data_IF_450303822037
#
_entry.id   IF_450303822037
#
_cell.length_a   1.000
_cell.length_b   1.000
_cell.length_c   1.000
_cell.angle_alpha   90.00
_cell.angle_beta   90.00
_cell.angle_gamma   90.00
#
_symmetry.space_group_name_H-M   'P 1'
#
loop_
_entity.id
_entity.type
_entity.pdbx_description
1 polymer ?
#
# COMPACT_ATOMS: atom_id res chain seq x y z
N UNK A 1 -36.42 -4.70 -9.82
CA UNK A 1 -36.74 -5.51 -10.63
C UNK A 1 -35.91 -6.38 -11.80
N UNK A 2 -36.39 -4.60 -12.74
CA UNK A 2 -35.72 -4.96 -14.11
C UNK A 2 -34.20 -5.16 -13.66
N UNK A 3 -33.70 -4.35 -12.74
CA UNK A 3 -31.46 -4.31 -13.17
C UNK A 3 -31.37 -5.12 -12.04
N UNK A 4 -31.94 -5.99 -11.34
CA UNK A 4 -31.80 -7.02 -10.71
C UNK A 4 -31.26 -8.34 -11.94
N UNK A 5 -32.52 -8.39 -12.50
CA UNK A 5 -32.27 -9.41 -13.49
C UNK A 5 -31.37 -8.89 -14.70
N UNK A 6 -31.04 -7.68 -14.99
CA UNK A 6 -29.91 -7.42 -16.04
C UNK A 6 -28.70 -7.82 -15.29
N UNK A 7 -28.42 -7.69 -14.36
CA UNK A 7 -27.53 -8.45 -13.12
C UNK A 7 -27.00 -10.27 -13.49
N UNK A 8 -28.13 -10.39 -12.70
CA UNK A 8 -28.29 -12.21 -13.24
C UNK A 8 -28.01 -12.62 -14.57
N UNK A 9 -28.57 -11.99 -15.43
CA UNK A 9 -28.10 -12.55 -16.52
C UNK A 9 -27.18 -12.11 -17.26
N UNK A 10 -26.35 -11.01 -16.68
CA UNK A 10 -25.01 -10.54 -17.07
C UNK A 10 -23.83 -11.82 -16.32
N UNK A 11 -24.40 -11.93 -15.08
CA UNK A 11 -23.16 -12.79 -14.55
C UNK A 11 -23.44 -14.44 -14.97
N UNK A 12 -24.65 -14.40 -14.97
CA UNK A 12 -24.62 -15.67 -15.54
C UNK A 12 -24.66 -16.39 -17.13
N UNK A 13 -24.44 -15.37 -18.03
CA UNK A 13 -24.88 -15.82 -19.65
C UNK A 13 -23.54 -16.30 -20.47
N UNK A 14 -22.34 -16.64 -19.63
CA UNK A 14 -21.18 -16.98 -19.53
C UNK A 14 -20.90 -18.80 -18.20
N UNK A 15 -22.21 -19.14 -17.66
CA UNK A 15 -22.37 -20.46 -16.72
C UNK A 15 -20.88 -19.86 -15.87
N UNK A 16 -20.52 -18.78 -15.23
CA UNK A 16 -19.39 -18.20 -14.46
C UNK A 16 -19.88 -17.95 -12.95
N UNK A 17 -21.23 -17.91 -12.86
CA UNK A 17 -22.12 -18.34 -11.62
C UNK A 17 -21.53 -18.56 -10.16
N UNK A 18 -21.12 -20.14 -10.74
CA UNK A 18 -21.09 -21.33 -9.58
C UNK A 18 -19.75 -21.37 -8.59
N UNK A 19 -20.40 -20.89 -7.25
CA UNK A 19 -19.34 -21.13 -6.51
C UNK A 19 -18.01 -22.09 -6.07
N UNK A 20 -16.85 -21.93 -6.57
CA UNK A 20 -16.17 -23.29 -6.20
C UNK A 20 -16.45 -24.02 -4.84
N UNK A 21 -17.00 -25.28 -5.05
CA UNK A 21 -16.67 -26.18 -3.64
C UNK A 21 -15.86 -25.74 -2.66
N UNK A 22 -14.41 -25.90 -3.00
CA UNK A 22 -13.23 -25.73 -2.21
C UNK A 22 -12.99 -24.22 -1.68
N UNK A 23 -13.78 -22.91 -2.48
CA UNK A 23 -14.31 -21.96 -1.65
C UNK A 23 -14.77 -21.48 -0.64
N UNK A 24 -15.95 -22.23 -0.67
CA UNK A 24 -17.06 -22.47 -0.21
C UNK A 24 -16.34 -23.00 1.64
N UNK A 25 -15.49 -24.56 1.18
CA UNK A 25 -15.20 -24.94 2.67
C UNK A 25 -14.26 -23.86 3.50
N UNK A 26 -13.17 -23.69 2.60
CA UNK A 26 -12.20 -22.17 2.89
C UNK A 26 -12.49 -21.56 2.88
N UNK A 27 -14.07 -21.28 2.62
CA UNK A 27 -14.50 -19.53 3.80
C UNK A 27 -15.17 -20.06 5.00
N UNK A 28 -15.85 -21.42 5.07
CA UNK A 28 -16.67 -21.15 6.01
C UNK A 28 -15.31 -21.84 7.53
N UNK A 29 -14.24 -22.36 6.73
CA UNK A 29 -13.36 -22.85 8.17
C UNK A 29 -12.12 -21.55 8.07
N UNK A 30 -12.63 -20.13 7.46
CA UNK A 30 -11.67 -19.31 7.80
C UNK A 30 -12.41 -18.55 8.82
N UNK A 31 -13.65 -18.42 8.67
CA UNK A 31 -14.90 -17.78 9.56
C UNK A 31 -14.91 -18.17 10.95
N UNK A 32 -15.20 -19.60 10.90
CA UNK A 32 -15.25 -20.56 11.84
C UNK A 32 -14.08 -20.49 13.08
N UNK A 33 -12.58 -21.07 12.54
CA UNK A 33 -11.20 -21.39 13.32
C UNK A 33 -10.51 -20.78 12.78
N UNK A 34 -10.32 -19.42 12.07
CA UNK A 34 -9.17 -18.40 11.61
C UNK A 34 -9.00 -17.14 12.46
N UNK A 35 -9.83 -17.25 13.78
CA UNK A 35 -9.81 -15.82 14.59
C UNK A 35 -8.29 -16.00 15.50
N UNK A 36 -7.86 -16.78 15.28
CA UNK A 36 -6.44 -16.78 16.54
C UNK A 36 -5.19 -16.41 15.67
N UNK A 37 -5.25 -16.71 14.27
CA UNK A 37 -4.51 -16.89 13.02
C UNK A 37 -4.58 -15.38 13.12
N UNK A 38 -5.61 -14.56 12.69
CA UNK A 38 -6.15 -13.29 12.37
C UNK A 38 -5.57 -12.47 13.35
N UNK A 39 -5.40 -12.39 14.62
CA UNK A 39 -5.46 -11.72 15.48
C UNK A 39 -3.79 -11.95 15.64
N UNK A 40 -2.82 -12.87 15.65
CA UNK A 40 -1.55 -12.82 15.25
C UNK A 40 -1.04 -12.09 14.11
N UNK A 41 -1.76 -12.25 13.11
CA UNK A 41 -1.86 -11.30 12.30
C UNK A 41 -1.55 -9.82 12.42
N UNK A 42 -2.71 -9.62 12.75
CA UNK A 42 -3.04 -7.86 13.16
C UNK A 42 -1.96 -7.46 14.01
N UNK A 43 -1.61 -8.73 14.97
CA UNK A 43 -0.38 -7.95 16.20
C UNK A 43 0.81 -7.63 15.08
N UNK A 44 1.08 -8.81 14.12
CA UNK A 44 2.18 -8.77 13.14
C UNK A 44 2.34 -7.14 12.72
N UNK A 45 1.35 -7.00 11.78
CA UNK A 45 1.38 -6.37 10.84
C UNK A 45 0.99 -4.59 11.26
N UNK A 46 0.28 -4.42 12.72
CA UNK A 46 0.88 -3.75 13.49
C UNK A 46 1.70 -3.00 13.97
N UNK A 47 2.56 -4.37 14.60
CA UNK A 47 4.43 -4.17 14.46
C UNK A 47 5.34 -3.69 13.17
N UNK A 48 4.92 -3.86 11.95
CA UNK A 48 5.43 -3.44 11.11
C UNK A 48 4.93 -1.89 10.58
N UNK A 49 3.87 -1.83 11.03
CA UNK A 49 3.42 -0.35 10.62
C UNK A 49 3.93 0.78 11.87
N UNK A 50 4.48 0.27 13.17
CA UNK A 50 5.16 1.08 14.50
C UNK A 50 6.31 1.20 14.02
N UNK A 51 6.88 -0.02 13.49
CA UNK A 51 8.14 -0.04 13.07
C UNK A 51 8.59 1.07 11.30
N UNK A 52 7.83 0.79 11.03
CA UNK A 52 7.63 1.75 9.56
C UNK A 52 7.68 3.29 9.89
N UNK A 53 6.59 3.60 11.10
CA UNK A 53 6.49 4.90 11.18
C UNK A 53 7.63 5.57 12.54
N UNK A 54 8.04 4.97 13.24
CA UNK A 54 9.39 5.27 13.28
C UNK A 54 10.59 5.21 12.88
N UNK A 55 10.61 4.98 11.86
CA UNK A 55 11.79 4.96 10.88
C UNK A 55 11.76 5.93 9.99
N UNK A 56 10.52 6.40 9.37
CA UNK A 56 10.07 7.86 8.74
C UNK A 56 10.47 8.68 9.76
N UNK A 57 10.15 8.61 10.84
CA UNK A 57 9.92 9.65 12.05
C UNK A 57 11.57 10.20 12.02
N UNK A 58 12.40 9.38 12.50
CA UNK A 58 13.75 9.18 12.65
C UNK A 58 15.17 9.52 11.40
N UNK A 59 14.48 9.13 10.34
CA UNK A 59 15.34 9.06 9.42
C UNK A 59 14.38 10.25 7.73
N UNK A 60 13.19 10.10 7.80
CA UNK A 60 12.59 10.51 6.87
C UNK A 60 11.30 11.84 7.29
N UNK A 61 11.38 12.55 8.70
CA UNK A 61 10.65 13.24 8.87
C UNK A 61 10.25 14.23 8.21
N UNK A 62 10.16 14.71 6.64
CA UNK A 62 9.51 15.35 6.17
C UNK A 62 8.94 14.82 5.04
N UNK A 63 8.72 13.39 5.38
CA UNK A 63 7.57 12.82 4.59
C UNK A 63 7.03 12.17 5.58
N UNK A 64 5.59 12.66 5.78
CA UNK A 64 4.69 12.27 6.99
C UNK A 64 4.02 11.02 6.54
N UNK A 65 4.17 9.64 7.56
CA UNK A 65 3.01 8.42 7.33
C UNK A 65 2.00 9.02 7.51
N UNK A 66 0.95 8.40 7.15
CA UNK A 66 -0.55 8.83 7.25
C UNK A 66 -1.30 7.79 8.13
N UNK A 67 -2.26 7.86 9.32
CA UNK A 67 -2.53 7.31 9.96
C UNK A 67 -3.18 5.83 9.29
N UNK A 68 -2.98 4.51 9.95
CA UNK A 68 -3.36 3.11 9.29
C UNK A 68 -4.51 2.83 10.25
N UNK A 69 -5.67 3.29 9.65
CA UNK A 69 -7.25 2.66 10.11
C UNK A 69 -7.52 1.38 9.91
N UNK A 70 -6.72 0.63 8.91
CA UNK A 70 -7.92 -0.21 8.23
C UNK A 70 -6.20 -0.84 7.02
N UNK A 71 -6.64 -1.91 6.61
CA UNK A 71 -5.52 -2.68 6.02
C UNK A 71 -4.28 -2.91 6.48
N UNK A 72 -3.26 -3.43 5.00
CA UNK A 72 -1.80 -3.27 5.29
C UNK A 72 -0.81 -2.14 4.37
N UNK A 73 -1.56 -1.39 3.97
CA UNK A 73 -1.62 -0.50 2.77
C UNK A 73 -1.43 1.15 3.32
N UNK A 74 -0.22 1.07 3.66
CA UNK A 74 0.27 2.85 4.20
C UNK A 74 0.59 3.48 2.90
N UNK A 75 0.03 4.75 3.71
CA UNK A 75 0.40 6.10 2.59
C UNK A 75 1.21 6.98 3.28
N UNK A 76 2.24 7.92 2.48
CA UNK A 76 3.01 8.14 2.64
C UNK A 76 2.70 9.66 1.84
N UNK A 77 2.99 10.31 2.88
CA UNK A 77 3.23 11.86 2.03
C UNK A 77 4.55 12.26 1.55
N UNK A 78 4.56 12.48 0.14
CA UNK A 78 5.55 12.97 -0.64
C UNK A 78 5.89 14.33 -1.17
N UNK A 79 4.54 15.02 -0.48
CA UNK A 79 4.32 16.68 -1.38
C UNK A 79 5.93 17.69 -0.80
N UNK A 80 6.07 16.95 0.39
CA UNK A 80 7.47 18.07 1.05
C UNK A 80 8.51 17.74 -0.52
N UNK A 81 8.31 16.63 -1.17
CA UNK A 81 9.88 16.44 -1.66
C UNK A 81 9.70 17.65 -2.89
N UNK A 82 10.92 18.46 -2.78
CA UNK A 82 11.30 19.44 -4.10
C UNK A 82 10.50 20.59 -3.69
N UNK A 83 10.05 20.86 -2.22
CA UNK A 83 9.91 22.39 -2.56
C UNK A 83 11.52 23.09 -1.61
N UNK A 84 12.52 23.22 -2.76
CA UNK A 84 13.52 24.12 -2.74
C UNK A 84 13.46 25.24 -2.89
N UNK A 85 13.57 26.32 -2.42
CA UNK A 85 13.66 27.84 -1.83
C UNK A 85 13.53 28.52 -3.78
N UNK A 86 13.70 27.73 -4.34
CA UNK A 86 13.43 28.45 -5.88
C UNK A 86 12.40 28.35 -6.57
N UNK A 87 11.12 27.58 -5.84
CA UNK A 87 9.75 27.48 -6.75
C UNK A 87 9.65 26.16 -7.47
N UNK A 88 10.85 25.50 -7.77
CA UNK A 88 10.69 24.21 -8.41
C UNK A 88 9.84 22.74 -8.22
N UNK A 89 8.75 22.71 -8.90
CA UNK A 89 7.82 21.40 -8.96
C UNK A 89 8.06 20.56 -8.14
N UNK A 90 7.27 19.85 -6.86
CA UNK A 90 7.54 19.04 -6.32
C UNK A 90 7.55 17.56 -7.27
N UNK A 91 8.27 16.40 -6.82
CA UNK A 91 7.96 15.53 -8.22
C UNK A 91 7.33 14.70 -8.10
N UNK A 92 6.41 14.60 -8.80
CA UNK A 92 5.09 13.94 -8.83
C UNK A 92 5.27 12.19 -8.44
N UNK A 93 3.88 12.19 -7.85
CA UNK A 93 3.68 10.53 -7.37
C UNK A 93 4.73 9.39 -8.21
N UNK A 94 4.20 9.51 -9.72
CA UNK A 94 4.71 8.21 -10.78
C UNK A 94 6.08 8.60 -10.91
N UNK A 95 6.81 10.15 -11.23
CA UNK A 95 8.16 9.81 -11.03
C UNK A 95 8.98 9.86 -10.10
N UNK A 96 8.35 9.45 -8.72
CA UNK A 96 8.97 9.12 -7.92
C UNK A 96 8.91 7.19 -7.59
N UNK A 97 8.12 6.82 -7.46
CA UNK A 97 8.01 5.30 -7.73
C UNK A 97 8.41 4.47 -8.91
N UNK A 98 8.88 5.41 -10.23
CA UNK A 98 9.93 4.92 -10.65
C UNK A 98 11.14 4.89 -10.92
N UNK A 99 11.24 6.23 -10.21
CA UNK A 99 13.25 6.19 -9.75
C UNK A 99 13.21 5.19 -8.80
N UNK A 100 12.81 4.82 -7.39
CA UNK A 100 12.35 3.91 -6.94
C UNK A 100 12.89 2.47 -7.48
N UNK A 101 11.65 2.19 -7.86
CA UNK A 101 11.72 1.12 -8.87
C UNK A 101 13.23 1.02 -10.18
N UNK A 102 13.52 1.92 -10.92
CA UNK A 102 14.69 1.93 -11.41
C UNK A 102 15.82 1.81 -10.57
N UNK A 103 15.77 2.71 -10.14
CA UNK A 103 17.38 2.91 -9.30
C UNK A 103 17.36 2.34 -7.72
N UNK A 104 16.59 1.87 -6.61
CA UNK A 104 16.49 0.98 -6.09
C UNK A 104 15.83 -0.09 -5.97
N UNK A 105 15.69 -0.72 -7.19
CA UNK A 105 14.77 -1.95 -7.14
C UNK A 105 13.48 -2.19 -6.13
N UNK A 106 13.26 -0.75 -5.63
CA UNK A 106 11.83 -1.19 -5.01
C UNK A 106 10.40 -0.58 -5.87
N UNK A 107 9.90 -1.62 -5.62
CA UNK A 107 8.09 -1.24 -6.01
C UNK A 107 6.96 -1.17 -5.01
N UNK A 108 7.03 0.57 -5.20
CA UNK A 108 5.47 0.93 -4.81
C UNK A 108 4.27 1.36 -5.73
N UNK A 109 3.13 1.92 -5.00
CA UNK A 109 2.30 2.22 -5.95
C UNK A 109 2.39 4.14 -6.07
N UNK A 110 1.97 4.38 -7.05
CA UNK A 110 1.73 6.31 -7.32
C UNK A 110 0.47 6.24 -6.95
N UNK A 111 0.35 7.30 -6.18
CA UNK A 111 -0.97 7.67 -5.48
C UNK A 111 -1.87 8.07 -6.56
N UNK A 112 -1.27 8.38 -7.66
CA UNK A 112 -2.32 8.90 -8.95
C UNK A 112 -3.32 7.75 -9.51
N UNK A 113 -2.83 6.65 -9.05
CA UNK A 113 -3.82 5.27 -9.65
C UNK A 113 -4.90 5.33 -9.10
N UNK A 114 -5.31 5.48 -7.77
CA UNK A 114 -5.96 6.09 -7.00
C UNK A 114 -7.19 7.55 -7.19
N UNK A 115 -6.72 8.14 -7.99
CA UNK A 115 -7.93 9.33 -8.65
C UNK A 115 -6.79 10.42 -8.51
N UNK A 116 -7.20 11.47 -8.71
CA UNK A 116 -6.25 13.13 -8.50
C UNK A 116 -6.67 13.79 -7.36
N UNK A 117 -6.73 13.02 -6.16
CA UNK A 117 -6.44 13.26 -4.82
C UNK A 117 -5.16 12.50 -4.41
N UNK A 118 -4.74 11.41 -5.17
CA UNK A 118 -3.22 10.67 -4.47
C UNK A 118 -1.90 11.54 -5.21
N UNK A 119 -2.09 12.58 -5.97
CA UNK A 119 -0.94 12.86 -6.28
C UNK A 119 -0.25 13.77 -5.08
N UNK A 120 1.00 13.16 -5.37
CA UNK A 120 1.88 13.70 -4.09
C UNK A 120 1.83 12.64 -2.93
N UNK A 121 1.41 11.68 -3.39
CA UNK A 121 1.57 10.51 -2.23
C UNK A 121 2.06 8.98 -2.94
N UNK A 122 2.50 8.14 -1.98
CA UNK A 122 2.84 6.94 -2.80
C UNK A 122 1.89 5.95 -1.38
N UNK A 123 2.02 4.30 -2.09
CA UNK A 123 1.41 3.77 -1.32
C UNK A 123 1.85 2.53 -1.08
N UNK A 124 2.63 2.11 0.15
CA UNK A 124 3.67 0.95 0.55
C UNK A 124 2.80 -0.65 1.41
N UNK A 125 2.75 -1.53 1.14
CA UNK A 125 1.97 -2.77 1.54
C UNK A 125 3.62 -3.34 2.47
N UNK A 126 2.99 -3.22 4.04
CA UNK A 126 3.27 -3.88 4.63
C UNK A 126 3.67 -5.19 5.27
N UNK A 127 2.29 -5.76 4.16
CA UNK A 127 2.16 -7.29 4.54
C UNK A 127 3.17 -8.34 3.83
N UNK A 128 4.36 -8.13 4.88
CA UNK A 128 5.79 -9.10 4.67
C UNK A 128 6.21 -9.14 5.64
N UNK A 129 7.61 -9.99 5.73
CA UNK A 129 8.48 -10.42 6.74
C UNK A 129 8.67 -9.02 6.73
N UNK A 130 9.17 -8.44 8.23
CA UNK A 130 9.73 -7.57 8.97
C UNK A 130 11.43 -7.23 8.26
N UNK A 131 12.03 -7.84 8.17
CA UNK A 131 13.37 -7.95 7.27
C UNK A 131 13.39 -7.34 6.04
N UNK A 132 12.23 -8.17 5.34
CA UNK A 132 11.72 -7.43 3.65
C UNK A 132 11.41 -5.97 3.92
N UNK A 133 10.89 -5.63 4.93
CA UNK A 133 10.23 -4.37 4.66
C UNK A 133 11.45 -3.64 5.39
N UNK A 134 12.49 -3.79 6.42
CA UNK A 134 13.36 -2.76 6.56
C UNK A 134 14.35 -2.94 5.43
N UNK A 135 14.88 -3.28 4.65
CA UNK A 135 15.44 -3.48 3.60
C UNK A 135 14.91 -2.45 2.54
N UNK A 136 13.34 -2.85 2.39
CA UNK A 136 12.93 -1.47 1.36
C UNK A 136 12.74 -0.22 2.10
N UNK A 137 13.01 -0.23 3.22
CA UNK A 137 12.78 1.33 3.98
C UNK A 137 13.91 1.86 3.51
N UNK A 138 15.34 1.04 3.89
CA UNK A 138 16.46 1.54 3.18
C UNK A 138 16.97 1.98 2.14
N UNK A 139 15.97 1.37 1.08
CA UNK A 139 16.12 1.12 -0.32
C UNK A 139 16.10 2.79 -0.71
N UNK A 140 14.53 3.35 0.27
CA UNK A 140 13.37 4.12 -0.01
C UNK A 140 14.29 5.55 0.47
N UNK A 141 15.29 5.28 1.72
CA UNK A 141 16.04 6.24 2.52
C UNK A 141 17.19 6.89 1.40
N UNK A 142 17.87 5.63 0.77
CA UNK A 142 19.19 5.65 0.19
C UNK A 142 18.75 6.96 -1.42
N UNK A 143 17.18 7.07 -2.29
CA UNK A 143 16.67 7.69 -2.85
C UNK A 143 16.60 8.93 -2.01
N UNK A 144 16.24 8.83 -1.45
CA UNK A 144 15.05 10.20 -0.52
C UNK A 144 16.29 11.43 0.06
N UNK A 145 17.26 10.39 0.40
CA UNK A 145 18.42 11.82 1.13
C UNK A 145 19.06 12.14 -0.26
N UNK A 146 19.19 11.49 -1.98
CA UNK A 146 19.69 12.22 -2.67
C UNK A 146 19.32 13.09 -3.45
N UNK A 147 17.93 13.46 -3.30
CA UNK A 147 17.24 14.13 -3.34
C UNK A 147 16.99 15.60 -2.52
N UNK A 148 17.86 15.67 -1.60
CA UNK A 148 18.10 16.68 -0.79
C UNK A 148 19.05 17.22 -0.79
N UNK A 149 19.99 16.88 -1.43
CA UNK A 149 21.78 17.51 -1.40
C UNK A 149 21.93 17.68 -3.29
#
# INVERSE_FOLDING_TARGET
EEVRRRIDRAININEVCDVNPFGVIATMAAYNEGGEWLDALRKYLRGNYEYLCCFFKERLPQYPVLPLEGTYLVWIDCRASGSNSDGASSIGSDAMTLRLQEGQKLMVNSGTMYGPGGEGFIRLNIACPRALLADGLERMARLFYREVF
#
